data_IF_791781561765
#
_entry.id   IF_791781561765
#
_cell.length_a   1.000
_cell.length_b   1.000
_cell.length_c   1.000
_cell.angle_alpha   90.00
_cell.angle_beta   90.00
_cell.angle_gamma   90.00
#
_symmetry.space_group_name_H-M   'P 1'
#
loop_
_entity.id
_entity.type
_entity.pdbx_description
1 polymer ?
#
# COMPACT_ATOMS: atom_id res chain seq x y z
N UNK A 1 -25.90 -46.12 51.91
CA UNK A 1 -25.39 -45.66 50.31
C UNK A 1 -26.58 -45.22 50.18
N UNK A 2 -26.31 -43.81 49.40
CA UNK A 2 -27.49 -42.97 48.91
C UNK A 2 -27.74 -42.13 50.12
N UNK A 3 -27.53 -40.70 49.78
CA UNK A 3 -27.73 -39.64 48.31
C UNK A 3 -28.22 -38.32 48.82
N UNK A 4 -27.54 -37.34 48.18
CA UNK A 4 -28.05 -36.14 48.55
C UNK A 4 -27.09 -35.11 47.77
N UNK A 5 -27.85 -33.94 47.14
CA UNK A 5 -26.93 -33.29 46.78
C UNK A 5 -27.71 -32.54 44.94
N UNK A 6 -28.37 -31.53 45.47
CA UNK A 6 -29.40 -30.62 44.03
C UNK A 6 -28.36 -29.80 43.83
N UNK A 7 -28.33 -29.66 42.79
CA UNK A 7 -28.09 -28.22 41.67
C UNK A 7 -28.33 -27.69 40.98
N UNK A 8 -29.17 -26.68 40.70
CA UNK A 8 -29.53 -25.94 39.64
C UNK A 8 -28.69 -24.64 38.87
N UNK A 9 -28.35 -25.30 37.43
CA UNK A 9 -27.06 -24.86 36.56
C UNK A 9 -28.50 -24.00 35.28
N UNK A 10 -27.90 -22.54 35.94
CA UNK A 10 -28.17 -21.15 34.89
C UNK A 10 -27.52 -21.80 33.53
N UNK A 11 -28.50 -21.19 32.62
CA UNK A 11 -27.44 -21.48 31.22
C UNK A 11 -27.26 -20.13 31.08
N UNK A 12 -25.97 -19.91 30.19
CA UNK A 12 -25.23 -18.75 29.39
C UNK A 12 -25.19 -19.03 28.52
N UNK A 13 -25.36 -18.61 27.19
CA UNK A 13 -25.29 -18.57 25.97
C UNK A 13 -24.11 -17.45 25.74
N UNK A 14 -22.54 -17.86 24.92
CA UNK A 14 -22.21 -17.14 24.63
C UNK A 14 -21.94 -17.54 22.92
N UNK A 15 -22.57 -15.79 21.97
CA UNK A 15 -22.65 -15.87 20.64
C UNK A 15 -20.85 -15.79 20.21
N UNK A 16 -20.92 -16.35 19.03
CA UNK A 16 -19.74 -16.28 18.29
C UNK A 16 -19.38 -15.06 17.65
N UNK A 17 -18.41 -13.48 17.71
CA UNK A 17 -18.02 -13.32 17.02
C UNK A 17 -17.11 -13.39 16.14
N UNK A 18 -16.84 -13.99 14.65
CA UNK A 18 -16.03 -13.92 14.10
C UNK A 18 -15.29 -13.18 13.93
N UNK A 19 -13.91 -13.22 14.28
CA UNK A 19 -12.89 -11.97 13.69
C UNK A 19 -11.78 -12.38 12.87
N UNK A 20 -11.42 -11.71 11.52
CA UNK A 20 -10.61 -11.73 10.54
C UNK A 20 -9.42 -12.20 10.93
N UNK A 21 -8.83 -13.22 10.64
CA UNK A 21 -7.35 -13.96 10.96
C UNK A 21 -6.30 -12.95 9.36
N UNK A 22 -5.42 -12.52 9.94
CA UNK A 22 -4.17 -11.59 9.59
C UNK A 22 -3.25 -13.01 9.36
N UNK A 23 -3.04 -12.69 8.06
CA UNK A 23 -1.69 -14.00 7.09
C UNK A 23 -0.48 -13.36 7.24
N UNK A 24 0.25 -14.31 8.00
CA UNK A 24 1.59 -14.19 7.76
C UNK A 24 2.54 -14.35 6.85
N UNK A 25 3.80 -13.55 6.34
CA UNK A 25 4.55 -13.92 5.69
C UNK A 25 5.61 -13.86 5.92
N UNK A 26 6.50 -14.91 5.30
CA UNK A 26 7.56 -15.31 5.37
C UNK A 26 8.97 -14.96 4.74
N UNK A 27 9.76 -14.21 5.34
CA UNK A 27 10.87 -13.94 3.98
C UNK A 27 12.36 -14.85 4.56
N UNK A 28 12.64 -15.51 3.20
CA UNK A 28 13.93 -15.99 3.53
C UNK A 28 15.38 -15.57 2.63
N UNK A 29 16.54 -15.64 3.25
CA UNK A 29 17.47 -15.18 2.21
C UNK A 29 18.03 -16.73 1.42
N UNK A 30 18.62 -16.75 0.35
CA UNK A 30 18.47 -16.15 -1.01
C UNK A 30 17.80 -16.38 -1.56
N UNK A 31 16.51 -17.43 -0.99
CA UNK A 31 15.13 -17.56 -2.09
C UNK A 31 14.69 -16.57 -1.39
N UNK A 32 13.97 -15.48 -2.48
CA UNK A 32 12.85 -15.13 -2.42
C UNK A 32 11.96 -15.23 -1.24
N UNK A 33 10.76 -13.90 -1.35
CA UNK A 33 9.78 -14.02 0.02
C UNK A 33 8.64 -15.19 -0.30
N UNK A 34 8.76 -16.56 0.51
CA UNK A 34 8.45 -17.64 0.71
C UNK A 34 6.82 -17.17 1.74
N UNK A 35 5.66 -16.97 1.30
CA UNK A 35 4.59 -16.96 2.28
C UNK A 35 4.18 -18.43 2.49
N UNK A 36 4.16 -18.54 3.38
CA UNK A 36 4.06 -19.93 4.52
C UNK A 36 2.31 -19.56 5.07
N UNK A 37 1.16 -19.98 4.92
CA UNK A 37 0.03 -19.84 5.39
C UNK A 37 0.14 -20.52 6.73
N UNK A 38 -0.58 -19.32 7.37
CA UNK A 38 -0.80 -20.43 8.91
C UNK A 38 -2.31 -20.12 9.09
N UNK A 39 -3.43 -20.65 7.66
CA UNK A 39 -4.51 -20.33 8.26
C UNK A 39 -5.04 -21.53 8.18
N UNK A 40 -5.04 -23.41 8.27
CA UNK A 40 -5.61 -24.93 8.25
C UNK A 40 -5.99 -25.41 9.38
N UNK A 41 -6.18 -24.53 10.95
CA UNK A 41 -7.05 -25.57 11.76
C UNK A 41 -8.15 -26.09 11.59
N UNK A 42 -8.26 -26.81 10.44
CA UNK A 42 -9.35 -27.79 10.68
C UNK A 42 -8.70 -28.96 11.48
N UNK A 43 -9.61 -29.01 12.87
CA UNK A 43 -9.71 -30.35 13.33
C UNK A 43 -9.80 -30.94 12.80
N UNK A 44 -8.98 -32.21 11.76
CA UNK A 44 -9.75 -33.44 11.36
C UNK A 44 -8.59 -33.92 12.14
N UNK A 45 -8.55 -34.83 13.01
CA UNK A 45 -7.79 -36.01 13.99
C UNK A 45 -6.52 -36.16 12.80
N UNK A 46 -5.14 -35.47 13.66
CA UNK A 46 -4.21 -35.53 12.95
C UNK A 46 -3.62 -35.25 11.97
N UNK A 47 -3.10 -33.97 11.90
CA UNK A 47 -1.29 -34.06 11.78
C UNK A 47 -1.62 -32.14 11.41
N UNK A 48 -0.71 -31.40 12.48
CA UNK A 48 -0.50 -29.44 12.20
C UNK A 48 0.97 -29.56 11.30
N UNK A 49 0.59 -29.01 9.97
CA UNK A 49 1.72 -28.86 8.80
C UNK A 49 1.52 -28.07 8.14
N UNK A 50 2.94 -27.01 8.14
CA UNK A 50 2.56 -26.16 7.70
C UNK A 50 2.25 -26.11 5.71
N UNK A 51 1.86 -25.53 5.16
CA UNK A 51 1.72 -25.69 3.67
C UNK A 51 1.50 -24.52 2.56
N UNK A 52 3.08 -24.50 1.96
CA UNK A 52 3.26 -23.52 0.76
C UNK A 52 1.50 -23.05 0.01
N UNK A 53 1.46 -22.12 -0.26
CA UNK A 53 0.56 -21.51 -0.98
C UNK A 53 0.93 -21.09 -1.86
N UNK A 54 1.50 -20.24 -2.55
CA UNK A 54 2.17 -19.47 -2.89
C UNK A 54 3.74 -19.15 -2.89
N UNK A 55 4.38 -18.54 -4.00
CA UNK A 55 5.69 -18.24 -3.85
C UNK A 55 6.22 -17.48 -4.85
N UNK A 56 6.75 -16.41 -4.60
CA UNK A 56 7.47 -15.60 -5.52
C UNK A 56 8.65 -16.14 -6.36
N UNK A 57 8.96 -16.23 -7.44
CA UNK A 57 10.20 -16.51 -8.26
C UNK A 57 11.24 -15.12 -8.24
N UNK A 58 10.91 -14.34 -8.66
CA UNK A 58 11.87 -13.60 -8.19
C UNK A 58 13.31 -13.50 -7.23
N UNK A 59 14.27 -13.64 -8.08
CA UNK A 59 15.53 -13.66 -6.76
C UNK A 59 15.74 -12.06 -6.24
N UNK A 60 15.43 -11.84 -4.87
CA UNK A 60 15.59 -10.87 -4.46
C UNK A 60 15.84 -10.79 -2.80
N UNK A 61 16.75 -10.28 -2.41
CA UNK A 61 17.55 -10.31 -1.11
C UNK A 61 16.11 -9.78 0.22
N UNK A 62 15.43 -10.08 0.28
CA UNK A 62 14.01 -9.73 1.42
C UNK A 62 14.63 -9.44 2.53
N UNK A 63 14.47 -8.26 2.96
CA UNK A 63 14.85 -7.11 4.58
C UNK A 63 13.87 -7.42 5.35
N UNK A 64 12.70 -7.25 4.66
CA UNK A 64 11.40 -6.97 5.60
C UNK A 64 10.09 -7.56 5.11
N UNK A 65 9.16 -8.10 5.01
CA UNK A 65 7.51 -8.15 4.30
C UNK A 65 7.00 -7.61 5.63
N UNK A 66 5.73 -7.90 4.32
CA UNK A 66 4.08 -7.56 5.38
C UNK A 66 3.32 -8.21 4.54
N UNK A 67 2.00 -8.46 5.22
CA UNK A 67 0.60 -8.35 4.68
C UNK A 67 0.10 -6.98 4.54
N UNK A 68 -0.14 -6.94 3.27
CA UNK A 68 -1.15 -5.22 2.49
C UNK A 68 -3.05 -5.66 3.38
N UNK A 69 -3.20 -7.11 2.65
CA UNK A 69 -4.79 -7.52 2.79
C UNK A 69 -4.47 -9.04 2.61
N UNK A 70 -5.26 -9.80 2.30
CA UNK A 70 -5.75 -11.14 1.92
C UNK A 70 -4.92 -11.22 0.58
N UNK A 71 -4.43 -10.51 -0.51
CA UNK A 71 -4.06 -10.67 -1.61
C UNK A 71 -2.65 -10.13 -2.12
N UNK A 72 -2.55 -8.77 -1.44
CA UNK A 72 -1.21 -8.11 -1.82
C UNK A 72 -0.52 -7.94 -0.30
N UNK A 73 0.90 -8.47 -0.60
CA UNK A 73 1.86 -8.38 0.08
C UNK A 73 2.86 -7.50 -0.24
N UNK A 74 4.00 -6.47 1.17
CA UNK A 74 4.30 -6.04 0.85
C UNK A 74 6.09 -6.41 0.85
N UNK A 75 6.80 -6.01 0.56
CA UNK A 75 8.40 -6.28 0.89
C UNK A 75 9.08 -5.03 0.56
N UNK A 76 9.94 -5.32 1.50
CA UNK A 76 11.52 -4.64 0.57
C UNK A 76 12.52 -5.26 0.77
N UNK A 77 13.56 -5.39 -0.06
CA UNK A 77 14.85 -5.62 -0.25
C UNK A 77 16.43 -5.07 -0.36
N UNK A 78 17.33 -5.37 -0.57
CA UNK A 78 18.51 -5.02 -0.37
C UNK A 78 19.49 -3.89 -1.17
N UNK A 79 18.19 -3.78 -2.37
CA UNK A 79 18.99 -2.60 -3.11
C UNK A 79 17.65 -1.27 -2.60
N UNK A 80 17.38 -1.50 -1.51
CA UNK A 80 16.49 -0.23 -1.07
C UNK A 80 15.17 0.06 -1.97
N UNK A 81 14.35 -0.58 -2.23
CA UNK A 81 13.46 -0.90 -3.13
C UNK A 81 12.19 -1.65 -2.33
N UNK A 82 11.45 -1.06 -2.62
CA UNK A 82 10.03 -1.41 -1.67
C UNK A 82 9.00 -2.01 -3.04
N UNK A 83 8.58 -3.44 -2.95
CA UNK A 83 7.62 -4.04 -4.16
C UNK A 83 6.51 -4.46 -3.68
N UNK A 84 5.54 -4.61 -4.06
CA UNK A 84 4.18 -5.52 -3.67
C UNK A 84 3.76 -6.69 -4.59
N UNK A 85 3.73 -7.77 -3.86
CA UNK A 85 3.33 -8.80 -4.63
C UNK A 85 1.76 -9.07 -4.42
N UNK A 86 1.06 -9.35 -5.35
CA UNK A 86 -0.45 -10.07 -5.55
C UNK A 86 -0.78 -11.38 -5.97
N UNK A 87 -1.64 -12.16 -4.93
CA UNK A 87 -2.08 -13.39 -5.30
C UNK A 87 -3.04 -13.94 -5.88
N UNK A 88 -3.16 -14.29 -6.86
CA UNK A 88 -4.54 -14.78 -7.57
C UNK A 88 -5.26 -15.95 -7.39
N UNK A 89 -6.15 -15.96 -6.29
CA UNK A 89 -6.81 -17.71 -6.20
C UNK A 89 -7.19 -18.10 -7.03
N UNK A 90 -7.73 -17.21 -8.03
CA UNK A 90 -8.75 -17.46 -9.36
C UNK A 90 -8.25 -17.50 -10.33
N UNK A 91 -7.00 -17.94 -10.52
CA UNK A 91 -6.27 -17.99 -11.96
C UNK A 91 -6.46 -19.46 -12.51
N UNK A 92 -6.77 -20.00 -13.46
CA UNK A 92 -6.82 -20.70 -14.25
C UNK A 92 -6.30 -21.93 -13.17
N UNK A 93 -4.58 -21.74 -13.49
CA UNK A 93 -3.76 -23.11 -13.50
C UNK A 93 -3.45 -23.14 -12.02
N UNK A 94 -3.07 -24.27 -11.57
CA UNK A 94 -2.57 -24.63 -10.18
C UNK A 94 -1.28 -23.35 -10.58
N UNK A 95 -0.52 -23.56 -11.16
CA UNK A 95 0.86 -22.91 -11.21
C UNK A 95 0.54 -21.35 -11.07
N UNK A 96 0.18 -20.86 -11.87
CA UNK A 96 -0.50 -19.26 -11.52
C UNK A 96 -1.26 -19.43 -10.35
N UNK A 97 -1.60 -20.30 -9.69
CA UNK A 97 -2.16 -19.84 -8.38
C UNK A 97 -1.05 -19.94 -7.57
N UNK A 98 -0.51 -21.15 -7.47
CA UNK A 98 1.26 -20.93 -7.08
C UNK A 98 2.16 -20.13 -7.25
N UNK A 99 1.52 -18.63 -8.00
CA UNK A 99 2.82 -17.33 -7.93
C UNK A 99 2.24 -16.76 -7.29
N UNK A 100 3.14 -15.81 -6.78
CA UNK A 100 3.34 -14.44 -6.72
C UNK A 100 3.67 -13.66 -7.99
N UNK A 101 2.44 -12.46 -8.37
CA UNK A 101 2.70 -11.62 -9.36
C UNK A 101 3.51 -10.59 -8.77
N UNK A 102 4.46 -10.09 -9.53
CA UNK A 102 4.97 -8.69 -9.22
C UNK A 102 3.97 -7.62 -9.69
N UNK A 103 3.22 -6.76 -8.63
CA UNK A 103 2.17 -5.92 -9.11
C UNK A 103 3.10 -4.33 -8.89
N UNK A 104 4.01 -3.95 -8.48
CA UNK A 104 4.36 -2.73 -7.97
C UNK A 104 5.49 -2.67 -7.53
N UNK A 105 6.45 -1.42 -7.85
CA UNK A 105 7.89 -1.26 -7.14
C UNK A 105 8.32 0.07 -7.14
N UNK A 106 9.39 0.33 -6.22
CA UNK A 106 9.41 1.93 -5.39
C UNK A 106 11.00 1.67 -5.14
N UNK A 107 11.59 2.22 -5.49
CA UNK A 107 12.86 3.00 -5.02
C UNK A 107 12.78 3.62 -3.72
N UNK A 108 12.60 2.97 -2.70
CA UNK A 108 12.99 3.62 -1.38
C UNK A 108 13.89 5.07 -1.03
N UNK A 109 15.23 4.20 -0.97
CA UNK A 109 16.30 4.79 -0.52
C UNK A 109 16.99 4.33 0.24
N UNK A 110 15.56 3.51 1.34
CA UNK A 110 16.12 3.23 2.48
C UNK A 110 16.49 1.64 2.56
N UNK A 111 16.58 1.09 4.02
CA UNK A 111 16.79 -0.29 4.54
C UNK A 111 16.01 -0.42 5.43
N UNK A 112 14.83 -0.98 4.86
CA UNK A 112 13.86 -1.75 6.08
C UNK A 112 13.89 -3.20 6.77
N UNK A 113 14.17 -2.72 8.09
CA UNK A 113 14.12 -3.94 8.90
C UNK A 113 12.74 -4.44 9.51
N UNK A 114 12.09 -4.09 9.91
CA UNK A 114 10.66 -4.23 10.37
C UNK A 114 9.44 -3.10 9.78
N UNK A 115 8.72 -4.11 9.27
CA UNK A 115 7.10 -3.66 9.01
C UNK A 115 6.42 -4.00 10.32
N UNK A 116 5.19 -3.59 10.88
CA UNK A 116 4.48 -3.55 12.00
C UNK A 116 3.10 -2.76 11.37
N UNK A 117 1.98 -3.83 11.73
CA UNK A 117 0.29 -3.37 11.06
C UNK A 117 0.09 -2.17 12.71
N UNK A 118 -0.35 -1.33 12.32
CA UNK A 118 -0.39 -0.35 12.58
C UNK A 118 -0.74 1.21 12.22
N UNK A 119 -1.19 2.19 13.08
CA UNK A 119 -1.49 3.93 12.84
C UNK A 119 -0.77 4.64 13.99
N UNK A 120 -0.19 5.83 13.52
CA UNK A 120 0.35 6.46 14.64
C UNK A 120 -0.57 7.55 15.03
N UNK A 121 -1.44 7.55 13.99
CA UNK A 121 -2.63 8.57 14.02
C UNK A 121 -3.88 7.84 14.88
N UNK A 122 -4.47 8.76 16.13
CA UNK A 122 -5.70 8.36 16.87
C UNK A 122 -6.88 8.53 16.01
N UNK A 123 -7.36 7.23 15.46
CA UNK A 123 -8.60 7.19 14.62
C UNK A 123 -9.59 8.14 15.70
N UNK A 124 -10.32 8.88 15.68
CA UNK A 124 -11.64 9.18 16.06
C UNK A 124 -12.40 7.82 15.75
N UNK A 125 -13.08 7.41 16.99
CA UNK A 125 -14.00 6.26 16.65
C UNK A 125 -15.07 6.36 15.30
N UNK A 126 -14.20 5.44 14.72
CA UNK A 126 -15.54 5.10 12.96
C UNK A 126 -17.16 5.56 13.11
N UNK A 127 -17.17 6.90 12.77
CA UNK A 127 -18.19 7.39 12.56
C UNK A 127 -18.64 8.73 11.81
N UNK A 128 -17.37 9.27 11.24
CA UNK A 128 -17.38 10.26 10.65
C UNK A 128 -17.39 9.93 9.05
N UNK A 129 -19.03 9.87 8.54
CA UNK A 129 -19.67 9.86 7.23
C UNK A 129 -18.97 11.18 6.23
N UNK A 130 -17.86 12.17 6.52
CA UNK A 130 -17.64 12.92 5.83
C UNK A 130 -16.16 12.89 5.61
N UNK A 131 -15.29 12.13 5.82
CA UNK A 131 -13.54 11.93 5.69
C UNK A 131 -13.80 12.11 4.09
N UNK A 132 -12.91 12.94 3.59
CA UNK A 132 -12.77 13.21 2.40
C UNK A 132 -11.82 12.05 1.21
N UNK A 133 -11.01 11.63 2.18
CA UNK A 133 -9.88 10.58 1.89
C UNK A 133 -10.37 8.89 2.14
N UNK A 134 -10.09 8.20 1.47
CA UNK A 134 -10.43 6.85 1.65
C UNK A 134 -8.83 6.14 1.82
N UNK A 135 -8.08 6.63 2.62
CA UNK A 135 -6.82 6.33 3.41
C UNK A 135 -6.97 5.79 4.32
N UNK A 136 -5.84 4.62 3.74
CA UNK A 136 -6.10 3.61 5.45
C UNK A 136 -4.92 3.24 5.57
N UNK A 137 -4.25 3.65 6.80
CA UNK A 137 -2.97 3.60 7.32
C UNK A 137 -2.85 1.79 7.69
N UNK A 138 -2.05 1.32 6.84
CA UNK A 138 -1.48 -0.50 6.92
C UNK A 138 -0.60 -0.58 7.91
N UNK A 139 0.53 -0.18 7.42
CA UNK A 139 2.15 -0.58 7.97
C UNK A 139 2.76 0.98 8.67
N UNK A 140 3.22 0.82 10.02
CA UNK A 140 4.52 1.59 10.68
C UNK A 140 5.98 0.83 9.67
N UNK A 141 7.01 0.96 9.60
CA UNK A 141 8.30 0.72 8.85
C UNK A 141 9.56 1.72 9.90
N UNK A 142 10.43 1.40 10.35
CA UNK A 142 11.51 1.69 10.76
C UNK A 142 13.13 1.02 9.54
N UNK A 143 13.44 1.82 9.49
CA UNK A 143 14.71 2.00 8.22
C UNK A 143 16.18 1.82 9.20
N UNK A 144 17.06 1.01 8.98
CA UNK A 144 18.59 1.47 9.77
C UNK A 144 19.17 2.42 9.63
N UNK A 145 18.86 3.88 8.96
CA UNK A 145 18.98 5.21 9.55
C UNK A 145 18.21 5.88 10.51
N UNK A 146 17.44 4.98 10.51
CA UNK A 146 16.39 5.54 12.05
C UNK A 146 14.83 6.44 11.23
N UNK A 147 15.04 6.44 10.59
CA UNK A 147 13.55 6.84 9.47
C UNK A 147 12.94 6.08 9.58
N UNK A 148 11.67 6.50 10.21
CA UNK A 148 10.28 5.86 10.71
C UNK A 148 9.57 6.53 8.99
N UNK A 149 8.38 5.13 8.75
CA UNK A 149 7.83 5.63 7.46
C UNK A 149 6.43 4.93 8.00
N UNK A 150 5.51 5.33 6.95
CA UNK A 150 3.96 4.83 7.03
C UNK A 150 3.35 4.18 5.43
N UNK A 151 2.82 2.85 5.54
CA UNK A 151 2.27 2.37 4.27
C UNK A 151 0.95 2.97 4.49
N UNK A 152 0.00 3.38 3.52
CA UNK A 152 -0.69 3.43 3.27
C UNK A 152 -1.59 2.79 2.25
N UNK A 153 -2.92 2.25 2.16
CA UNK A 153 -3.87 1.88 0.56
C UNK A 153 -4.81 2.74 0.48
N UNK A 154 -5.04 3.58 -1.09
CA UNK A 154 -5.95 4.06 -1.24
C UNK A 154 -7.03 3.28 -2.12
N UNK A 155 -7.95 3.59 -2.26
CA UNK A 155 -9.12 3.29 -3.79
C UNK A 155 -8.07 3.88 -4.80
N UNK A 156 -8.90 3.71 -6.03
CA UNK A 156 -8.96 3.64 -7.51
C UNK A 156 -8.74 4.71 -7.14
N UNK A 157 -9.77 5.75 -7.46
CA UNK A 157 -9.70 6.92 -7.74
C UNK A 157 -9.00 8.10 -7.56
N UNK A 158 -8.67 7.51 -6.19
CA UNK A 158 -7.77 8.31 -5.00
C UNK A 158 -6.18 8.13 -5.72
N UNK A 159 -6.29 7.02 -5.70
CA UNK A 159 -4.67 6.59 -6.55
C UNK A 159 -4.74 7.37 -7.95
N UNK A 160 -5.22 7.45 -8.35
CA UNK A 160 -5.45 8.38 -9.64
C UNK A 160 -5.21 9.84 -9.34
N UNK A 161 -6.14 10.38 -8.31
CA UNK A 161 -5.66 11.91 -8.06
C UNK A 161 -4.67 11.71 -7.29
N UNK A 162 -4.01 11.05 -6.53
CA UNK A 162 -3.13 11.47 -6.12
C UNK A 162 -1.84 10.93 -7.25
N UNK A 163 -1.69 10.09 -8.03
CA UNK A 163 -0.79 10.12 -8.60
C UNK A 163 -0.47 11.82 -9.88
N UNK A 164 -1.92 11.76 -10.17
CA UNK A 164 -1.77 13.70 -10.91
C UNK A 164 -1.05 14.70 -10.05
N UNK A 165 -1.46 14.48 -8.70
CA UNK A 165 -1.22 15.82 -7.73
C UNK A 165 0.75 15.63 -7.61
N UNK A 166 1.29 14.05 -7.15
CA UNK A 166 2.30 13.88 -7.29
C UNK A 166 3.22 14.60 -9.03
N UNK A 167 2.58 14.17 -9.77
CA UNK A 167 3.23 14.51 -10.90
C UNK A 167 3.23 15.60 -11.51
N UNK A 168 2.25 16.69 -10.81
CA UNK A 168 2.16 18.06 -10.76
C UNK A 168 3.39 18.79 -9.88
N UNK A 169 3.19 18.09 -8.88
CA UNK A 169 4.55 18.90 -7.76
C UNK A 169 5.83 18.49 -8.21
N UNK A 170 6.11 17.25 -8.84
CA UNK A 170 7.12 17.50 -9.46
C UNK A 170 8.18 17.87 -10.79
N UNK A 171 7.06 18.44 -11.48
CA UNK A 171 7.33 19.47 -12.56
C UNK A 171 7.59 21.17 -11.72
N UNK A 172 6.76 21.48 -11.07
CA UNK A 172 6.78 23.19 -10.18
C UNK A 172 8.20 22.48 -8.73
N UNK A 173 8.02 21.73 -8.77
CA UNK A 173 9.60 21.45 -7.58
C UNK A 173 10.83 21.24 -8.38
N UNK A 174 11.69 22.24 -8.13
CA UNK A 174 12.95 22.17 -8.45
C UNK A 174 13.75 21.33 -7.44
N UNK A 175 14.35 20.43 -8.37
CA UNK A 175 14.84 19.41 -7.80
C UNK A 175 16.49 19.87 -6.93
N UNK A 176 17.32 19.12 -6.60
CA UNK A 176 18.05 20.14 -5.96
C UNK A 176 19.28 19.23 -6.25
N UNK A 177 20.28 19.50 -7.01
CA UNK A 177 21.30 18.94 -7.40
C UNK A 177 21.32 18.49 -9.04
N UNK A 178 20.21 18.45 -9.88
CA UNK A 178 19.87 18.32 -11.28
C UNK A 178 19.48 16.59 -11.14
N UNK A 179 18.78 16.30 -10.03
CA UNK A 179 18.85 15.08 -10.13
C UNK A 179 17.11 14.81 -10.37
N UNK A 180 16.98 13.97 -11.47
CA UNK A 180 15.61 13.75 -11.65
C UNK A 180 14.98 12.84 -10.77
N UNK A 181 13.67 13.49 -10.46
CA UNK A 181 12.80 12.42 -9.56
C UNK A 181 12.38 10.95 -9.89
N UNK A 182 12.11 10.44 -11.59
CA UNK A 182 11.34 9.60 -11.67
C UNK A 182 12.75 8.35 -12.03
N UNK A 183 13.78 8.70 -12.44
CA UNK A 183 15.29 8.02 -12.25
C UNK A 183 15.51 8.01 -11.10
N UNK A 184 15.16 8.31 -10.39
CA UNK A 184 15.69 8.25 -8.96
C UNK A 184 14.77 7.31 -7.67
N UNK A 185 13.51 7.07 -8.69
CA UNK A 185 12.11 6.23 -7.69
C UNK A 185 12.08 5.18 -8.41
N UNK A 186 12.90 4.80 -9.33
CA UNK A 186 12.94 3.73 -10.20
C UNK A 186 13.62 2.37 -9.54
N UNK A 187 12.39 1.52 -9.64
CA UNK A 187 12.57 -0.12 -9.05
C UNK A 187 13.81 -1.00 -10.08
N UNK A 188 15.26 -0.54 -9.11
CA UNK A 188 16.13 -1.29 -9.68
C UNK A 188 16.66 -2.24 -8.88
N UNK A 189 17.00 -3.59 -9.36
CA UNK A 189 18.22 -4.69 -8.89
C UNK A 189 19.32 -4.83 -10.08
N UNK A 190 19.58 -6.01 -9.58
CA UNK A 190 21.02 -6.86 -10.49
C UNK A 190 19.94 -7.25 -11.98
N UNK A 191 19.19 -7.54 -11.74
CA UNK A 191 18.22 -8.62 -12.77
C UNK A 191 17.28 -7.42 -13.17
N UNK A 192 16.81 -7.10 -12.85
CA UNK A 192 15.34 -6.20 -13.06
C UNK A 192 15.13 -4.24 -13.13
N UNK A 193 14.86 -4.02 -13.71
CA UNK A 193 14.57 -2.39 -13.88
C UNK A 193 13.12 -1.89 -14.16
N UNK A 194 12.51 -1.46 -13.36
CA UNK A 194 11.21 -1.36 -14.12
C UNK A 194 10.99 0.47 -13.30
N UNK A 195 9.79 1.10 -14.47
CA UNK A 195 9.71 2.59 -13.57
C UNK A 195 8.63 2.47 -12.45
N UNK A 196 8.52 3.33 -11.54
CA UNK A 196 7.84 3.55 -10.45
C UNK A 196 6.72 3.19 -10.61
N UNK A 197 5.82 2.26 -10.09
CA UNK A 197 4.43 1.99 -10.59
C UNK A 197 3.23 1.37 -9.15
N UNK A 198 2.30 1.61 -8.94
CA UNK A 198 1.56 0.94 -8.03
C UNK A 198 1.94 1.71 -6.13
N UNK A 199 2.86 2.83 -6.39
CA UNK A 199 3.33 3.46 -5.34
C UNK A 199 2.67 5.22 -5.38
N UNK A 200 2.58 5.53 -4.47
CA UNK A 200 2.73 7.07 -4.40
C UNK A 200 3.59 7.81 -3.14
N UNK A 201 4.39 8.64 -3.97
CA UNK A 201 5.32 8.81 -2.56
C UNK A 201 4.89 9.98 -1.98
N UNK A 202 4.28 10.16 -0.97
CA UNK A 202 4.00 10.46 0.57
C UNK A 202 4.75 12.20 0.60
N UNK A 203 5.74 11.90 0.59
CA UNK A 203 6.64 13.03 0.70
C UNK A 203 6.61 14.34 -0.21
N UNK A 204 6.20 13.76 -1.27
CA UNK A 204 6.21 14.92 -2.61
C UNK A 204 4.85 15.33 -2.63
N UNK A 205 3.71 14.62 -2.70
CA UNK A 205 2.26 15.07 -1.91
C UNK A 205 1.99 15.85 -0.82
N UNK A 206 2.43 15.59 0.31
CA UNK A 206 2.68 16.72 1.34
C UNK A 206 3.60 17.98 1.14
N UNK A 207 4.88 17.64 0.38
CA UNK A 207 5.51 18.96 0.10
C UNK A 207 4.47 20.16 -0.44
N UNK A 208 3.24 20.01 -1.21
CA UNK A 208 2.42 21.24 -1.51
C UNK A 208 2.17 21.69 -0.45
N UNK A 209 2.03 21.51 0.26
CA UNK A 209 1.58 22.05 1.80
C UNK A 209 2.38 23.27 2.07
N UNK A 210 3.65 23.11 1.67
CA UNK A 210 4.81 23.75 2.29
C UNK A 210 5.36 24.56 1.27
N UNK A 211 4.41 24.73 -0.37
CA UNK A 211 4.68 25.93 -1.39
C UNK A 211 4.11 26.48 -1.18
N UNK A 212 4.70 28.05 -2.06
CA UNK A 212 4.12 29.57 -2.31
C UNK A 212 2.58 29.09 -2.45
N UNK A 213 1.74 30.06 -2.49
CA UNK A 213 0.38 29.93 -2.85
C UNK A 213 0.64 29.95 -4.13
N UNK A 214 1.58 31.20 -4.99
CA UNK A 214 1.83 30.81 -6.45
C UNK A 214 1.65 29.11 -7.21
N UNK A 215 2.85 28.92 -6.14
CA UNK A 215 3.29 27.55 -6.86
C UNK A 215 1.77 26.03 -6.44
N UNK A 216 1.83 26.26 -5.69
CA UNK A 216 0.46 25.34 -5.28
C UNK A 216 -0.78 25.44 -6.23
N UNK A 217 -1.16 27.21 -6.73
CA UNK A 217 -1.91 27.23 -7.73
C UNK A 217 -1.58 26.39 -8.96
N UNK A 218 -0.19 26.64 -9.36
CA UNK A 218 0.55 26.35 -10.52
C UNK A 218 0.19 24.41 -10.53
N UNK A 219 0.80 24.21 -8.97
CA UNK A 219 0.57 22.61 -8.80
C UNK A 219 -0.69 21.91 -9.24
N UNK A 220 -2.06 22.97 -8.35
CA UNK A 220 -3.51 22.41 -9.03
C UNK A 220 -4.09 22.74 -10.73
N UNK A 221 -3.35 23.45 -10.93
CA UNK A 221 -3.63 23.93 -12.75
C UNK A 221 -3.17 22.62 -13.21
N UNK A 222 -1.94 22.25 -13.24
CA UNK A 222 -0.88 20.86 -13.92
C UNK A 222 -1.49 19.56 -13.69
N UNK A 223 -2.06 19.46 -12.11
CA UNK A 223 -3.01 18.35 -11.82
C UNK A 223 -4.66 18.35 -12.67
N UNK A 224 -5.36 19.48 -13.07
CA UNK A 224 -6.50 19.58 -13.32
C UNK A 224 -6.39 19.65 -15.27
N UNK A 225 -5.31 19.98 -15.57
CA UNK A 225 -5.25 19.67 -16.85
C UNK A 225 -4.98 18.39 -17.10
N UNK A 226 -4.73 17.89 -16.32
CA UNK A 226 -4.82 16.44 -17.07
C UNK A 226 -5.60 15.71 -17.23
N UNK A 227 -6.93 16.02 -16.56
CA UNK A 227 -8.13 15.47 -16.79
C UNK A 227 -8.48 15.65 -18.15
N UNK A 228 -8.08 17.34 -18.75
CA UNK A 228 -8.42 17.49 -20.01
C UNK A 228 -7.65 16.84 -21.24
N UNK A 229 -6.43 16.45 -20.65
CA UNK A 229 -5.55 15.78 -21.69
C UNK A 229 -5.75 14.70 -23.03
N UNK A 230 -6.76 13.72 -22.31
CA UNK A 230 -6.91 12.44 -22.90
C UNK A 230 -7.38 12.23 -24.29
N UNK A 231 -6.77 13.11 -25.38
CA UNK A 231 -6.80 12.57 -26.36
C UNK A 231 -5.39 12.78 -27.61
N UNK A 232 -4.46 12.09 -27.06
CA UNK A 232 -3.65 11.12 -27.66
C UNK A 232 -2.07 11.95 -27.45
N UNK A 233 -0.81 11.48 -26.59
CA UNK A 233 -0.19 11.81 -26.55
C UNK A 233 0.61 11.28 -25.29
N UNK A 234 1.11 9.67 -25.75
CA UNK A 234 2.28 9.17 -24.86
C UNK A 234 3.04 10.48 -23.90
N UNK A 235 3.12 10.32 -23.00
CA UNK A 235 4.24 11.36 -22.01
C UNK A 235 4.12 10.40 -20.91
N UNK A 236 5.29 9.93 -21.09
CA UNK A 236 5.96 9.42 -19.88
C UNK A 236 5.65 9.61 -18.22
N UNK A 237 3.95 9.68 -17.79
CA UNK A 237 3.46 9.10 -16.72
C UNK A 237 4.61 8.07 -16.15
N UNK A 238 5.09 7.88 -15.17
CA UNK A 238 5.76 6.90 -14.32
C UNK A 238 4.36 5.61 -14.54
N UNK A 239 4.67 4.66 -15.04
CA UNK A 239 3.88 3.07 -15.22
C UNK A 239 2.57 3.38 -14.71
N UNK A 240 1.72 4.06 -14.72
CA UNK A 240 0.46 3.81 -13.98
C UNK A 240 -0.46 2.76 -15.01
N UNK A 241 -0.53 1.61 -13.94
CA UNK A 241 -1.11 0.12 -14.84
C UNK A 241 -2.44 0.80 -15.26
N UNK A 242 -2.59 0.38 -16.69
CA UNK A 242 -3.69 0.42 -17.56
C UNK A 242 -4.74 0.87 -16.87
N UNK A 243 -5.11 2.66 -16.79
CA UNK A 243 -6.40 3.41 -16.31
C UNK A 243 -7.29 2.86 -17.16
N UNK A 244 -7.94 1.74 -17.25
CA UNK A 244 -9.05 1.71 -17.51
C UNK A 244 -10.71 2.36 -17.30
N UNK A 245 -10.94 2.68 -18.28
CA UNK A 245 -12.16 4.29 -17.69
C UNK A 245 -12.92 4.59 -16.66
N UNK A 246 -12.42 5.60 -16.08
CA UNK A 246 -13.14 5.88 -14.63
C UNK A 246 -13.00 7.24 -15.16
N UNK A 247 -14.52 7.82 -14.68
CA UNK A 247 -15.07 9.30 -15.05
C UNK A 247 -14.38 10.60 -15.48
N UNK A 248 -15.10 10.80 -16.59
CA UNK A 248 -14.42 12.07 -17.36
C UNK A 248 -14.46 13.47 -16.58
N UNK A 249 -15.28 13.04 -15.34
CA UNK A 249 -15.52 14.18 -14.25
C UNK A 249 -14.41 14.58 -13.66
N UNK A 250 -14.33 16.07 -12.85
CA UNK A 250 -12.74 16.54 -12.31
C UNK A 250 -13.56 16.04 -10.81
N UNK A 251 -12.34 15.61 -10.25
CA UNK A 251 -12.96 15.30 -8.81
C UNK A 251 -12.94 16.32 -7.99
N UNK A 252 -14.43 16.17 -7.18
CA UNK A 252 -14.66 17.65 -6.03
C UNK A 252 -13.11 17.97 -5.11
N UNK A 253 -12.28 17.34 -5.06
CA UNK A 253 -10.90 17.76 -4.20
C UNK A 253 -10.37 18.51 -5.22
N UNK A 254 -10.15 18.33 -6.70
CA UNK A 254 -9.26 19.62 -7.71
C UNK A 254 -10.57 20.57 -8.00
N UNK A 255 -11.78 20.61 -7.59
CA UNK A 255 -12.53 22.06 -7.72
C UNK A 255 -11.71 23.15 -7.95
N UNK A 256 -11.03 23.29 -6.89
CA UNK A 256 -9.95 24.58 -6.63
C UNK A 256 -8.30 24.33 -5.85
N UNK A 257 -7.49 25.22 -6.20
CA UNK A 257 -6.28 25.21 -5.18
C UNK A 257 -6.48 25.14 -3.57
N UNK A 258 -7.46 25.57 -3.41
CA UNK A 258 -7.83 25.50 -1.80
C UNK A 258 -8.75 24.14 -1.45
N UNK A 259 -9.41 23.54 -2.23
CA UNK A 259 -10.00 22.50 -2.09
C UNK A 259 -8.62 20.99 -2.08
N UNK A 260 -7.82 21.20 -3.45
CA UNK A 260 -6.86 20.68 -3.06
C UNK A 260 -5.57 20.71 -1.94
N UNK A 261 -5.65 21.63 -1.26
CA UNK A 261 -4.58 21.69 -0.10
C UNK A 261 -5.41 21.18 0.95
N UNK A 262 -6.83 20.94 1.12
CA UNK A 262 -7.75 20.15 2.37
C UNK A 262 -7.42 19.34 2.26
N UNK A 263 -7.17 18.85 0.55
CA UNK A 263 -7.57 16.96 0.57
C UNK A 263 -5.96 16.54 0.73
N UNK A 264 -4.70 17.48 0.65
CA UNK A 264 -3.56 17.04 0.88
C UNK A 264 -3.29 17.19 2.14
N UNK A 265 -3.74 18.16 2.71
CA UNK A 265 -3.61 18.32 4.95
C UNK A 265 -4.38 16.98 4.92
N UNK A 266 -5.43 16.22 4.65
CA UNK A 266 -6.55 15.40 5.44
C UNK A 266 -5.35 14.00 5.14
N UNK A 267 -4.80 13.91 3.85
CA UNK A 267 -3.96 12.90 3.54
C UNK A 267 -2.77 12.93 4.05
N UNK A 268 -2.22 13.56 4.48
CA UNK A 268 -0.77 14.38 5.37
C UNK A 268 -1.05 13.93 6.86
N UNK A 269 -2.41 14.48 7.48
CA UNK A 269 -2.77 13.83 8.82
C UNK A 269 -3.53 12.45 9.60
N UNK A 270 -3.76 11.45 8.38
CA UNK A 270 -3.62 10.54 8.06
C UNK A 270 -2.55 9.00 8.13
N UNK A 271 -1.59 10.22 8.15
CA UNK A 271 -0.34 9.14 7.54
C UNK A 271 0.59 9.73 9.43
N UNK A 272 0.45 10.63 9.69
CA UNK A 272 1.25 11.39 10.68
C UNK A 272 0.71 11.85 11.89
#
# INVERSE_FOLDING_TARGET
GGGGGGGTGAGAGAGAGGGAGAGAGAGAAPSSTRLVNEHAWVSEQSDVAMREVCRDYGSMWTTASATLDSRHYLACENMYNLYTCRRDPNAVTDDERRRLEFVGGFHLGEHVNRFREGSLVMRASAASSGSISSLTPKLVFGCVSGMLGVVASVNHDEFAVLSRLQAAAIKVLQGVGDMPYNPWRKFVTSSRADECRNFIDGDVVESILDMSRDDAERVWAEATAMYGRNGGGEAAAPAAASVGGASMELPTVLSSASAMLKYVEEVSRLCH
#
